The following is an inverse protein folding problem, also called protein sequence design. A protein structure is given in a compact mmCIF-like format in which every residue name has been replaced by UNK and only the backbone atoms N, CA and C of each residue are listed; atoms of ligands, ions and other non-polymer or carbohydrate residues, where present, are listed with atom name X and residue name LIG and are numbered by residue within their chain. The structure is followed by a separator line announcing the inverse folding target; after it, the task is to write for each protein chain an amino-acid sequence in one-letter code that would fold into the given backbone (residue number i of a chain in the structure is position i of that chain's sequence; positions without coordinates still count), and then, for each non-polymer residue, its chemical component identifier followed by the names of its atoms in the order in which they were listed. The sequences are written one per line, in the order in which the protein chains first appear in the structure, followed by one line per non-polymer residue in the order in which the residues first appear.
data_IF_052410459745
#
_entry.id   IF_052410459745
#
_cell.length_a   1.000
_cell.length_b   1.000
_cell.length_c   1.000
_cell.angle_alpha   90.00
_cell.angle_beta   90.00
_cell.angle_gamma   90.00
#
_symmetry.space_group_name_H-M   'P 1'
#
loop_
_entity.id
_entity.type
_entity.pdbx_description
1 polymer ?
#
# COMPACT_ATOMS: atom_id res chain seq x y z
N UNK A 1 -4.19 5.74 11.42
CA UNK A 1 -2.76 6.10 10.64
C UNK A 1 -2.08 7.05 11.91
N UNK A 2 -0.98 7.55 12.17
CA UNK A 2 -0.54 8.58 13.30
C UNK A 2 -0.10 9.60 11.90
N UNK A 3 -0.82 10.19 11.80
CA UNK A 3 -1.02 11.70 11.42
C UNK A 3 0.21 13.16 11.84
N UNK A 4 0.78 12.93 13.07
CA UNK A 4 1.11 13.92 14.22
C UNK A 4 2.38 14.80 13.13
N UNK A 5 2.80 13.75 12.41
CA UNK A 5 4.22 14.59 11.41
C UNK A 5 3.27 15.33 9.56
N UNK A 6 2.14 14.33 9.68
CA UNK A 6 1.95 15.24 8.16
C UNK A 6 0.65 16.41 9.01
N UNK A 7 0.43 16.60 9.84
CA UNK A 7 -0.57 17.79 10.55
C UNK A 7 -0.13 17.89 11.86
N UNK A 8 1.00 19.24 11.59
CA UNK A 8 1.71 19.33 13.11
C UNK A 8 0.66 20.34 13.88
N UNK A 9 -0.03 20.81 12.87
CA UNK A 9 -0.93 22.15 14.03
C UNK A 9 -2.31 21.02 14.41
N UNK A 10 -2.68 19.98 13.74
CA UNK A 10 -4.06 19.25 14.19
C UNK A 10 -4.32 19.09 12.87
N UNK A 11 -5.48 18.13 12.75
CA UNK A 11 -6.31 18.10 11.83
C UNK A 11 -8.30 17.82 12.84
N UNK A 12 -8.86 18.35 11.42
CA UNK A 12 -10.09 18.29 12.05
C UNK A 12 -10.68 16.64 11.45
N UNK A 13 -11.49 16.04 12.56
CA UNK A 13 -11.82 14.57 12.63
C UNK A 13 -11.99 14.34 11.43
N UNK A 14 -13.37 15.06 10.67
CA UNK A 14 -14.02 15.21 9.33
C UNK A 14 -13.65 15.56 8.36
N UNK A 15 -12.66 16.43 8.10
CA UNK A 15 -12.38 17.22 6.66
C UNK A 15 -10.57 17.62 7.08
N UNK A 16 -10.06 16.46 6.65
CA UNK A 16 -8.62 16.38 6.96
C UNK A 16 -7.72 17.54 6.05
N UNK A 17 -8.44 18.55 4.86
CA UNK A 17 -8.03 19.68 4.68
C UNK A 17 -8.31 20.79 5.59
N UNK A 18 -8.49 20.55 6.86
CA UNK A 18 -9.23 22.03 7.23
C UNK A 18 -7.94 21.99 8.54
N UNK A 19 -8.11 23.06 9.21
CA UNK A 19 -7.87 23.41 10.57
C UNK A 19 -8.43 22.74 11.46
N UNK A 20 -7.88 21.91 12.54
CA UNK A 20 -8.74 21.76 13.67
C UNK A 20 -10.00 22.15 14.29
N UNK A 21 -10.35 23.60 14.37
CA UNK A 21 -11.52 24.26 14.59
C UNK A 21 -12.59 24.04 12.98
N UNK A 22 -12.08 23.98 12.33
CA UNK A 22 -12.90 24.02 10.91
C UNK A 22 -12.68 25.41 10.18
N UNK A 23 -12.08 26.22 10.36
CA UNK A 23 -12.24 27.46 10.28
C UNK A 23 -11.51 27.80 8.80
N UNK A 24 -10.32 27.17 8.36
CA UNK A 24 -9.30 27.61 7.01
C UNK A 24 -8.86 26.00 6.46
N UNK A 25 -8.55 25.95 5.28
CA UNK A 25 -8.12 24.92 4.23
C UNK A 25 -6.76 25.02 4.52
N UNK A 26 -6.32 23.72 5.13
CA UNK A 26 -4.57 23.65 5.38
C UNK A 26 -4.12 22.82 4.48
N UNK A 27 -3.18 23.67 3.79
CA UNK A 27 -2.52 22.77 2.82
C UNK A 27 -1.74 21.78 3.34
N UNK A 28 -1.66 20.54 3.80
CA UNK A 28 -0.89 19.23 4.55
C UNK A 28 0.27 19.38 3.85
N UNK A 29 1.37 18.51 4.05
CA UNK A 29 2.54 18.14 3.54
C UNK A 29 2.00 16.99 3.11
N UNK A 30 3.00 16.65 1.64
CA UNK A 30 2.74 15.29 0.92
C UNK A 30 2.81 14.41 1.95
N UNK A 31 2.10 13.44 1.82
CA UNK A 31 2.54 12.14 2.31
C UNK A 31 4.07 11.29 2.33
N UNK A 32 4.35 11.78 1.00
CA UNK A 32 5.86 11.44 1.07
C UNK A 32 7.25 12.03 1.48
N UNK A 33 6.38 13.30 2.01
CA UNK A 33 7.25 14.04 2.51
C UNK A 33 7.49 13.98 4.13
N UNK A 34 6.41 13.43 4.54
CA UNK A 34 6.44 12.66 6.02
C UNK A 34 6.84 11.45 6.68
N UNK A 35 7.20 11.76 7.62
CA UNK A 35 7.12 9.78 8.30
C UNK A 35 5.95 9.47 8.92
N UNK A 36 5.28 8.95 8.33
CA UNK A 36 3.85 8.21 8.68
C UNK A 36 3.33 6.71 9.57
N UNK A 37 3.33 6.50 10.53
CA UNK A 37 3.01 5.22 10.85
C UNK A 37 1.43 4.64 10.35
N UNK A 38 1.86 4.04 10.19
CA UNK A 38 0.09 3.15 9.52
C UNK A 38 -0.04 1.55 10.51
N UNK A 39 -1.36 1.51 10.62
CA UNK A 39 -2.00 0.60 11.72
C UNK A 39 -2.96 -0.40 10.98
N UNK A 40 -2.85 -1.56 11.22
CA UNK A 40 -4.14 -2.98 11.16
C UNK A 40 -5.23 -2.38 11.99
N UNK A 41 -6.42 -1.75 11.24
CA UNK A 41 -7.45 -1.77 12.07
C UNK A 41 -8.22 -2.99 12.52
N UNK A 42 -9.57 -3.20 13.21
CA UNK A 42 -10.91 -3.75 12.86
C UNK A 42 -10.24 -5.18 12.98
N UNK A 43 -9.83 -5.47 14.26
CA UNK A 43 -9.64 -7.44 14.33
C UNK A 43 -10.57 -8.20 14.59
N UNK A 44 -12.27 -7.22 14.35
CA UNK A 44 -13.43 -8.09 14.76
C UNK A 44 -13.97 -9.57 14.07
N UNK A 45 -13.06 -9.66 13.23
CA UNK A 45 -13.24 -10.64 12.30
C UNK A 45 -11.67 -11.56 12.42
N UNK A 46 -10.59 -10.97 13.00
CA UNK A 46 -9.12 -12.23 13.37
C UNK A 46 -9.64 -13.33 14.93
N UNK A 47 -8.47 -14.60 13.98
CA UNK A 47 -8.19 -15.22 15.19
C UNK A 47 -7.04 -14.92 15.63
N UNK A 48 -6.86 -15.09 17.26
CA UNK A 48 -5.72 -15.08 17.82
C UNK A 48 -5.20 -16.29 18.04
N UNK A 49 -3.94 -16.60 17.50
CA UNK A 49 -3.54 -17.70 18.00
C UNK A 49 -2.24 -17.68 19.33
N UNK A 50 -2.13 -19.11 20.06
CA UNK A 50 -1.00 -18.62 21.03
C UNK A 50 0.19 -19.35 20.58
N UNK A 51 1.44 -18.68 21.50
CA UNK A 51 2.79 -18.96 20.81
C UNK A 51 3.24 -20.45 20.66
N UNK A 52 3.46 -21.07 19.40
CA UNK A 52 3.66 -22.86 19.53
C UNK A 52 2.26 -23.68 19.01
N UNK A 53 1.15 -22.61 19.34
CA UNK A 53 -0.03 -23.75 18.78
C UNK A 53 0.08 -24.41 17.13
N UNK A 54 0.21 -25.65 17.17
CA UNK A 54 -0.16 -26.33 15.65
C UNK A 54 -0.86 -26.35 15.19
N UNK A 55 -1.35 -26.77 13.94
CA UNK A 55 -2.66 -26.98 13.12
C UNK A 55 -3.47 -25.36 12.99
N UNK A 56 -2.80 -23.99 12.97
CA UNK A 56 -3.55 -23.15 12.59
C UNK A 56 -4.26 -23.09 11.43
N UNK A 57 -5.95 -23.77 11.50
CA UNK A 57 -6.27 -23.72 10.61
C UNK A 57 -7.56 -22.50 11.03
N UNK A 58 -8.57 -22.16 10.14
CA UNK A 58 -9.34 -21.61 10.15
C UNK A 58 -10.68 -21.90 9.67
N UNK A 59 -11.55 -21.40 10.37
CA UNK A 59 -12.95 -21.85 9.22
C UNK A 59 -13.90 -20.44 9.33
N UNK A 60 -14.52 -20.18 8.67
CA UNK A 60 -15.42 -19.09 8.19
C UNK A 60 -15.12 -18.53 7.14
N UNK A 61 -16.98 -17.95 6.56
CA UNK A 61 -17.01 -17.34 4.99
C UNK A 61 -17.27 -15.83 5.31
N UNK A 62 -17.03 -14.91 6.52
CA UNK A 62 -17.53 -13.65 6.90
C UNK A 62 -15.76 -13.07 6.26
N UNK A 63 -16.15 -12.17 5.48
CA UNK A 63 -14.99 -11.14 4.84
C UNK A 63 -15.37 -9.91 4.07
N UNK A 64 -14.85 -8.42 3.83
CA UNK A 64 -14.80 -7.83 3.46
C UNK A 64 -15.17 -8.03 1.56
N UNK A 65 -14.42 -9.45 1.64
CA UNK A 65 -14.23 -9.59 -0.03
C UNK A 65 -14.34 -11.19 0.56
N UNK A 66 -14.63 -12.28 -0.85
CA UNK A 66 -14.74 -13.71 -0.07
C UNK A 66 -13.63 -14.17 -0.86
N UNK A 67 -12.89 -14.99 -0.43
CA UNK A 67 -11.62 -15.63 -1.15
C UNK A 67 -12.10 -17.00 -1.52
N UNK A 68 -11.13 -17.60 -2.78
CA UNK A 68 -11.68 -18.96 -2.97
C UNK A 68 -12.13 -20.40 -2.30
N UNK A 69 -11.15 -19.82 -1.30
CA UNK A 69 -11.32 -21.17 -0.37
C UNK A 69 -12.51 -21.25 0.90
N UNK A 70 -12.69 -19.99 1.21
CA UNK A 70 -13.86 -19.85 1.91
C UNK A 70 -15.11 -20.08 1.79
N UNK A 71 -15.83 -20.75 0.49
CA UNK A 71 -17.00 -21.34 -0.01
C UNK A 71 -17.42 -22.05 0.71
N UNK A 72 -16.35 -23.65 0.33
CA UNK A 72 -15.81 -24.68 0.56
C UNK A 72 -16.90 -24.91 2.11
N UNK A 73 -16.48 -24.10 3.09
CA UNK A 73 -16.60 -24.61 4.71
C UNK A 73 -15.79 -25.50 5.46
N UNK A 74 -14.24 -25.59 4.67
CA UNK A 74 -13.26 -26.35 5.00
C UNK A 74 -12.22 -25.78 5.28
N UNK A 75 -11.96 -26.41 6.57
CA UNK A 75 -10.68 -25.31 7.65
C UNK A 75 -9.37 -25.18 6.37
N UNK A 76 -8.99 -23.94 6.35
CA UNK A 76 -8.29 -23.43 5.33
C UNK A 76 -6.86 -22.38 6.47
N UNK A 77 -5.55 -21.89 5.87
CA UNK A 77 -4.47 -21.57 6.32
C UNK A 77 -5.46 -19.98 6.63
N UNK A 78 -5.22 -19.25 7.50
CA UNK A 78 -5.46 -17.75 7.52
C UNK A 78 -4.12 -17.29 7.23
N UNK A 79 -3.07 -17.23 7.06
CA UNK A 79 -1.95 -16.53 6.81
C UNK A 79 -2.17 -16.33 5.18
N UNK A 80 -2.30 -17.69 4.62
CA UNK A 80 -2.51 -17.62 2.99
C UNK A 80 -3.90 -16.31 2.43
N UNK A 81 -4.46 -16.83 3.95
CA UNK A 81 -6.23 -15.76 3.52
C UNK A 81 -5.64 -14.03 3.53
N UNK A 82 -4.99 -13.76 4.25
CA UNK A 82 -4.26 -12.30 4.35
C UNK A 82 -4.07 -11.83 3.55
N UNK A 83 -2.77 -12.59 2.67
CA UNK A 83 -2.29 -12.42 1.85
C UNK A 83 -3.08 -12.17 0.38
N UNK A 84 -4.07 -13.04 0.42
CA UNK A 84 -5.16 -12.75 -0.43
C UNK A 84 -5.54 -11.73 -0.59
N UNK A 85 -6.26 -11.44 0.56
CA UNK A 85 -6.67 -9.81 0.99
C UNK A 85 -5.79 -8.95 0.45
N UNK A 86 -5.03 -8.50 0.94
CA UNK A 86 -4.21 -7.52 0.54
C UNK A 86 -3.66 -7.55 -0.56
N UNK A 87 -3.44 -8.88 -1.63
CA UNK A 87 -3.13 -8.70 -2.84
C UNK A 87 -4.34 -8.51 -3.36
N UNK A 88 -5.62 -9.15 -2.78
CA UNK A 88 -6.94 -8.13 -3.93
C UNK A 88 -6.86 -6.50 -3.47
N UNK A 89 -6.65 -6.10 -2.70
CA UNK A 89 -7.09 -4.72 -1.56
C UNK A 89 -5.54 -4.02 -2.95
N UNK A 90 -4.50 -4.49 -3.39
CA UNK A 90 -3.42 -3.59 -4.46
C UNK A 90 -3.99 -3.89 -6.00
N UNK A 91 -4.85 -5.42 -6.26
CA UNK A 91 -4.91 -5.11 -7.78
C UNK A 91 -5.98 -3.90 -7.78
N UNK A 92 -7.33 -4.30 -6.54
CA UNK A 92 -8.49 -3.35 -6.96
C UNK A 92 -8.19 -2.07 -6.49
N UNK A 93 -7.82 -1.68 -5.88
CA UNK A 93 -7.70 -0.19 -5.61
C UNK A 93 -6.28 0.66 -5.76
N UNK A 94 -5.14 0.07 -6.51
CA UNK A 94 -3.82 0.72 -6.64
C UNK A 94 -3.84 0.60 -8.14
N UNK A 95 -3.70 -0.94 -8.43
CA UNK A 95 -3.55 -1.39 -9.89
C UNK A 95 -4.85 -1.22 -11.27
N UNK A 96 -6.20 -1.64 -10.29
CA UNK A 96 -7.36 -1.51 -11.48
C UNK A 96 -7.82 -0.11 -11.50
N UNK A 97 -8.07 0.41 -9.88
CA UNK A 97 -7.82 1.51 -9.50
C UNK A 97 -7.97 2.78 -9.86
N UNK A 98 -6.84 3.12 -10.10
CA UNK A 98 -5.51 3.68 -10.30
C UNK A 98 -6.05 5.08 -9.88
N UNK A 99 -5.84 5.16 -8.38
CA UNK A 99 -6.89 5.71 -7.64
C UNK A 99 -7.40 7.34 -8.04
N UNK A 100 -8.64 7.07 -9.19
CA UNK A 100 -8.91 8.30 -9.67
C UNK A 100 -8.63 8.42 -10.90
N UNK A 101 -7.67 8.18 -12.02
CA UNK A 101 -7.44 8.24 -13.13
C UNK A 101 -6.56 7.90 -13.73
N UNK A 102 -6.69 7.33 -15.09
CA UNK A 102 -5.56 6.81 -15.70
C UNK A 102 -4.44 7.45 -15.80
N UNK A 103 -3.72 7.87 -14.59
CA UNK A 103 -2.79 8.84 -14.42
C UNK A 103 -1.38 8.68 -14.01
N UNK A 104 -1.33 6.94 -13.89
CA UNK A 104 -0.36 6.55 -12.96
C UNK A 104 0.93 5.63 -14.11
N UNK A 105 1.93 6.24 -14.16
CA UNK A 105 2.98 5.03 -14.75
C UNK A 105 4.24 4.59 -13.65
N UNK A 106 4.13 3.25 -13.61
CA UNK A 106 5.38 2.64 -12.90
C UNK A 106 4.75 1.52 -11.76
N UNK A 107 3.38 1.05 -11.13
CA UNK A 107 2.85 0.69 -10.71
C UNK A 107 2.77 -0.82 -11.50
N UNK A 108 3.24 -1.10 -12.77
CA UNK A 108 2.88 -2.62 -13.23
C UNK A 108 3.70 -3.20 -12.67
N UNK A 109 4.25 -3.04 -11.47
CA UNK A 109 5.07 -4.13 -10.69
C UNK A 109 4.30 -4.79 -9.57
N UNK A 110 3.83 -3.28 -9.05
CA UNK A 110 2.57 -3.89 -8.14
C UNK A 110 1.56 -4.78 -8.75
N UNK A 111 0.98 -4.65 -9.92
CA UNK A 111 0.18 -6.02 -10.26
C UNK A 111 1.17 -6.92 -10.95
N UNK A 112 2.00 -7.34 -10.77
CA UNK A 112 2.70 -8.81 -10.74
C UNK A 112 2.18 -9.26 -9.24
N UNK A 113 2.64 -8.35 -8.46
CA UNK A 113 3.04 -8.84 -7.06
C UNK A 113 1.42 -9.01 -6.68
N UNK A 114 0.41 -8.57 -7.27
CA UNK A 114 -0.94 -8.56 -6.76
C UNK A 114 -0.92 -10.07 -7.30
N UNK A 115 -1.11 -10.01 -8.14
CA UNK A 115 -1.30 -11.40 -9.68
C UNK A 115 -0.62 -12.45 -8.32
N UNK A 116 0.38 -12.40 -7.87
CA UNK A 116 0.87 -13.72 -7.35
C UNK A 116 0.84 -14.03 -5.88
N UNK A 117 -0.58 -12.72 -5.31
CA UNK A 117 -0.44 -12.99 -3.94
C UNK A 117 -2.04 -13.32 -4.18
N UNK A 118 -2.70 -13.06 -5.32
CA UNK A 118 -4.39 -13.73 -5.62
C UNK A 118 -4.46 -15.06 -6.46
N UNK A 119 -3.53 -15.82 -6.21
CA UNK A 119 -3.64 -17.23 -6.87
C UNK A 119 -4.78 -18.47 -6.55
N UNK A 120 -5.69 -18.60 -7.13
CA UNK A 120 -6.57 -19.43 -6.82
C UNK A 120 -6.44 -20.39 -5.66
N UNK A 121 -5.89 -20.84 -5.82
CA UNK A 121 -4.90 -21.99 -4.68
C UNK A 121 -3.95 -21.63 -3.70
N UNK A 122 -4.53 -21.62 -2.44
CA UNK A 122 -3.26 -20.67 -1.43
C UNK A 122 -2.17 -21.11 -1.14
N UNK A 123 -1.78 -22.46 -1.83
CA UNK A 123 -0.41 -23.05 -1.52
C UNK A 123 0.44 -22.57 -2.55
N UNK A 124 -0.41 -21.75 -3.73
CA UNK A 124 0.35 -21.37 -4.80
C UNK A 124 0.96 -19.92 -4.49
N UNK A 125 0.32 -19.09 -3.36
CA UNK A 125 0.77 -18.17 -3.24
C UNK A 125 1.54 -17.64 -2.45
N UNK A 126 2.39 -16.69 -2.12
CA UNK A 126 3.87 -16.59 -1.23
C UNK A 126 2.97 -16.38 -0.08
N UNK A 127 4.31 -16.54 0.75
CA UNK A 127 3.93 -16.26 2.33
C UNK A 127 4.06 -14.31 2.28
N UNK A 128 3.57 -13.84 3.46
CA UNK A 128 3.49 -12.86 3.88
C UNK A 128 5.44 -11.97 4.06
N UNK A 129 6.27 -12.88 4.46
CA UNK A 129 7.57 -12.66 4.46
C UNK A 129 8.24 -12.82 2.95
N UNK A 130 7.95 -14.05 2.07
CA UNK A 130 8.43 -14.21 0.95
C UNK A 130 7.58 -12.97 0.25
N UNK A 131 6.67 -12.31 0.26
CA UNK A 131 5.89 -10.86 -0.70
C UNK A 131 6.88 -9.87 -0.05
N UNK A 132 7.37 -10.18 1.30
CA UNK A 132 7.98 -8.72 1.76
C UNK A 132 9.12 -8.78 0.53
N UNK A 133 10.21 -9.91 0.35
CA UNK A 133 11.44 -9.98 -0.12
C UNK A 133 11.09 -9.91 -1.26
N UNK A 134 10.15 -10.56 -1.70
CA UNK A 134 9.76 -9.57 -3.43
C UNK A 134 9.70 -8.64 -3.68
N UNK A 135 8.90 -7.78 -2.78
CA UNK A 135 8.36 -6.11 -2.76
C UNK A 135 9.89 -5.27 -2.47
N UNK A 136 11.04 -6.13 -1.77
CA UNK A 136 12.25 -5.26 -1.62
C UNK A 136 13.12 -5.32 -2.60
N UNK A 137 13.43 -6.83 -3.22
CA UNK A 137 13.89 -6.88 -4.66
C UNK A 137 13.53 -6.11 -6.20
N UNK A 138 11.95 -5.96 -6.03
CA UNK A 138 11.33 -5.31 -6.81
C UNK A 138 11.46 -3.81 -6.66
N UNK A 139 11.85 -3.00 -5.45
CA UNK A 139 11.81 -1.41 -5.38
C UNK A 139 13.13 -1.46 -5.27
N UNK A 140 14.31 -2.13 -4.84
CA UNK A 140 15.96 -2.14 -5.28
C UNK A 140 16.42 -2.12 -6.64
N UNK A 141 15.27 -2.62 -7.89
CA UNK A 141 15.95 -2.55 -9.01
C UNK A 141 16.40 -1.18 -9.48
N UNK A 142 16.95 -1.19 -10.30
CA UNK A 142 17.67 0.54 -10.74
C UNK A 142 16.76 0.45 -11.92
N UNK A 143 15.76 1.72 -12.01
CA UNK A 143 14.91 1.92 -13.09
C UNK A 143 15.69 3.34 -13.26
N UNK A 144 15.78 3.65 -14.62
CA UNK A 144 16.47 5.14 -15.09
C UNK A 144 15.16 5.42 -16.18
N UNK A 145 14.35 6.55 -15.52
CA UNK A 145 14.55 7.16 -14.10
C UNK A 145 13.68 6.01 -13.14
N UNK A 146 14.07 6.59 -11.83
CA UNK A 146 13.54 5.49 -11.09
C UNK A 146 12.07 5.52 -11.25
N UNK A 147 10.79 4.12 -11.09
CA UNK A 147 9.96 4.00 -11.42
C UNK A 147 9.18 4.81 -9.95
N UNK A 148 9.98 4.54 -8.87
CA UNK A 148 9.39 5.00 -7.70
C UNK A 148 9.76 6.54 -7.01
N UNK A 149 10.26 7.17 -7.78
CA UNK A 149 10.87 8.93 -7.40
C UNK A 149 9.27 9.47 -7.48
N UNK A 150 8.62 9.30 -8.33
CA UNK A 150 7.13 10.10 -8.28
C UNK A 150 6.03 9.00 -8.92
N UNK A 151 4.79 9.11 -8.63
CA UNK A 151 3.40 8.90 -9.75
C UNK A 151 3.49 9.64 -10.64
N UNK A 152 3.36 9.22 -11.52
CA UNK A 152 3.77 10.21 -12.72
C UNK A 152 2.36 10.28 -13.57
N UNK A 153 1.58 11.25 -13.69
CA UNK A 153 0.91 11.74 -14.53
C UNK A 153 0.73 10.82 -16.17
N UNK A 154 -0.05 10.32 -16.79
CA UNK A 154 -0.26 9.58 -17.31
C UNK A 154 -0.30 10.61 -19.33
N UNK A 155 -0.72 12.00 -18.71
CA UNK A 155 -1.14 13.44 -19.64
C UNK A 155 0.87 13.59 -19.62
N UNK A 156 0.56 13.56 -21.24
CA UNK A 156 2.62 13.91 -21.59
C UNK A 156 3.18 15.32 -20.93
N UNK A 157 4.06 14.92 -19.96
CA UNK A 157 5.04 15.70 -19.63
C UNK A 157 6.06 15.80 -20.29
N UNK A 158 6.58 17.26 -20.69
CA UNK A 158 7.36 17.20 -21.87
C UNK A 158 8.53 16.67 -21.18
N UNK A 159 9.62 16.07 -22.13
CA UNK A 159 10.71 15.52 -22.07
C UNK A 159 11.84 16.28 -20.76
N UNK A 160 11.58 17.81 -21.16
CA UNK A 160 12.14 18.97 -20.20
C UNK A 160 11.78 18.48 -19.15
N UNK A 161 10.50 19.02 -18.69
CA UNK A 161 9.77 19.31 -17.80
C UNK A 161 9.93 17.62 -17.03
N UNK A 162 9.66 16.65 -17.45
CA UNK A 162 10.13 15.12 -16.60
C UNK A 162 11.75 15.20 -16.34
N UNK A 163 12.37 15.59 -17.23
CA UNK A 163 14.11 15.39 -16.27
C UNK A 163 14.04 16.17 -15.12
N UNK A 164 13.71 18.20 -14.82
CA UNK A 164 14.00 18.64 -14.21
C UNK A 164 13.06 17.86 -12.98
N UNK A 165 11.63 17.73 -12.64
CA UNK A 165 10.90 17.24 -11.75
C UNK A 165 11.27 15.94 -11.33
N UNK A 166 12.10 14.96 -11.54
CA UNK A 166 13.01 13.71 -11.28
C UNK A 166 14.07 14.56 -10.58
N UNK A 167 15.09 15.36 -11.54
CA UNK A 167 16.23 16.00 -10.52
C UNK A 167 15.96 16.85 -8.99
N UNK A 168 14.45 16.91 -9.11
CA UNK A 168 14.18 18.03 -8.06
C UNK A 168 13.47 17.04 -7.04
N UNK A 169 12.91 15.97 -7.14
CA UNK A 169 12.94 14.88 -6.39
C UNK A 169 13.88 14.25 -5.59
N UNK A 170 15.00 13.67 -6.68
CA UNK A 170 15.93 13.00 -6.15
C UNK A 170 17.01 14.14 -5.30
N UNK A 171 16.98 15.22 -5.42
CA UNK A 171 17.64 16.64 -4.59
C UNK A 171 16.88 16.44 -2.91
N UNK A 172 15.34 16.78 -2.76
CA UNK A 172 14.61 16.08 -2.06
C UNK A 172 14.88 15.25 -1.33
N UNK A 173 15.11 13.60 -1.94
CA UNK A 173 15.09 13.00 -0.95
C UNK A 173 16.02 12.50 -0.66
N UNK A 174 17.38 13.15 -0.81
CA UNK A 174 19.04 13.29 -0.74
C UNK A 174 18.88 14.17 0.69
N UNK A 175 18.25 15.30 0.54
CA UNK A 175 17.70 16.07 1.49
C UNK A 175 16.91 15.91 2.59
N UNK A 176 16.15 15.27 2.50
CA UNK A 176 15.38 14.27 3.62
C UNK A 176 16.03 12.90 4.39
N UNK A 177 16.75 12.94 3.41
CA UNK A 177 18.04 11.56 4.11
C UNK A 177 18.54 12.28 5.32
N UNK A 178 19.06 13.56 5.38
CA UNK A 178 20.51 14.36 5.98
C UNK A 178 19.98 15.00 6.72
N UNK A 179 19.28 15.43 7.27
CA UNK A 179 18.56 15.95 8.49
C UNK A 179 18.95 17.61 8.57
N UNK A 180 18.40 18.40 7.28
CA UNK A 180 18.72 19.75 7.44
C UNK A 180 17.42 19.96 6.80
#
# INVERSE_FOLDING_TARGET
MDGSNLYKDGWHPMEPWRACDGSELYLNRKRSEAEIRYYFIDFGLSTQFVPGQRGRLVTGELGRIQAPEQPSGLPYDPFKLDVYYLGHVYQTKIVDNNLSTQEFKGLEVLGDLARLMTKPNPKDRPTANETRLIWNSLRSLPSIPPRWTRLRPTREEGSIERIMNDALDVVGMVRGSMGL
#
